data_IF_338081692886
#
_entry.id   IF_338081692886
#
_cell.length_a   1.000
_cell.length_b   1.000
_cell.length_c   1.000
_cell.angle_alpha   90.00
_cell.angle_beta   90.00
_cell.angle_gamma   90.00
#
_symmetry.space_group_name_H-M   'P 1'
#
loop_
_entity.id
_entity.type
_entity.pdbx_description
1 polymer ?
#
# COMPACT_ATOMS: atom_id res chain seq x y z
N UNK A 1 28.25 11.32 -38.91
CA UNK A 1 29.01 10.15 -38.09
C UNK A 1 27.79 9.13 -38.13
N UNK A 2 28.25 7.94 -38.97
CA UNK A 2 27.25 6.75 -39.25
C UNK A 2 27.42 6.06 -37.66
N UNK A 3 27.09 5.46 -36.87
CA UNK A 3 26.99 4.52 -36.21
C UNK A 3 25.91 3.59 -36.54
N UNK A 4 26.43 2.21 -37.64
CA UNK A 4 26.07 1.10 -38.06
C UNK A 4 26.05 -0.37 -37.03
N UNK A 5 25.91 -0.71 -36.72
CA UNK A 5 25.63 -2.46 -35.87
C UNK A 5 23.70 -2.51 -35.78
N UNK A 6 23.41 -2.81 -36.69
CA UNK A 6 22.49 -4.68 -37.08
C UNK A 6 21.93 -5.00 -35.74
N UNK A 7 21.01 -5.56 -36.22
CA UNK A 7 19.81 -6.28 -34.90
C UNK A 7 20.83 -7.81 -35.06
N UNK A 8 21.05 -7.82 -33.77
CA UNK A 8 21.85 -9.88 -33.72
C UNK A 8 20.34 -10.26 -33.48
N UNK A 9 19.96 -10.67 -33.94
CA UNK A 9 18.71 -11.73 -34.16
C UNK A 9 19.38 -12.90 -33.82
N UNK A 10 19.42 -13.68 -32.62
CA UNK A 10 19.74 -14.94 -32.06
C UNK A 10 19.10 -15.90 -32.66
N UNK A 11 18.65 -16.27 -33.87
CA UNK A 11 18.26 -17.64 -34.41
C UNK A 11 18.91 -18.72 -33.74
N UNK A 12 17.99 -19.64 -33.03
CA UNK A 12 18.53 -20.77 -32.83
C UNK A 12 16.61 -21.54 -33.11
N UNK A 13 17.38 -22.30 -34.04
CA UNK A 13 16.15 -23.03 -34.96
C UNK A 13 15.01 -23.98 -33.98
N UNK A 14 14.00 -24.50 -34.20
CA UNK A 14 12.94 -25.42 -33.27
C UNK A 14 13.26 -27.12 -33.77
N UNK A 15 13.49 -27.29 -32.80
CA UNK A 15 13.14 -28.98 -32.56
C UNK A 15 11.80 -29.47 -31.64
N UNK A 16 11.18 -29.96 -32.34
CA UNK A 16 9.72 -31.14 -32.40
C UNK A 16 10.12 -31.25 -30.56
N UNK A 17 8.53 -31.76 -30.47
CA UNK A 17 7.96 -32.88 -30.16
C UNK A 17 8.03 -33.46 -29.45
N UNK A 18 6.59 -33.09 -28.56
CA UNK A 18 6.29 -34.56 -27.77
C UNK A 18 4.61 -34.24 -27.65
N UNK A 19 3.88 -34.88 -28.46
CA UNK A 19 2.67 -35.13 -28.14
C UNK A 19 2.37 -36.02 -26.72
N UNK A 20 1.45 -34.60 -25.85
CA UNK A 20 0.51 -35.60 -24.67
C UNK A 20 -0.80 -35.09 -25.04
N UNK A 21 -1.45 -35.74 -25.87
CA UNK A 21 -3.15 -35.88 -26.25
C UNK A 21 -3.74 -36.79 -25.23
N UNK A 22 -3.73 -36.00 -23.38
CA UNK A 22 -4.79 -36.91 -22.45
C UNK A 22 -5.82 -35.91 -22.37
N UNK A 23 -6.81 -35.79 -23.07
CA UNK A 23 -8.02 -35.88 -22.67
C UNK A 23 -8.56 -35.90 -21.26
N UNK A 24 -8.47 -34.97 -20.42
CA UNK A 24 -9.37 -35.56 -18.86
C UNK A 24 -9.83 -34.02 -19.09
N UNK A 25 -11.16 -33.70 -19.91
CA UNK A 25 -11.80 -32.44 -19.54
C UNK A 25 -12.35 -32.78 -18.00
N UNK A 26 -11.91 -32.39 -17.04
CA UNK A 26 -12.82 -33.07 -15.70
C UNK A 26 -14.00 -31.67 -15.38
N UNK A 27 -15.15 -31.66 -15.67
CA UNK A 27 -15.69 -30.78 -15.21
C UNK A 27 -16.43 -30.87 -14.11
N UNK A 28 -15.95 -29.31 -13.62
CA UNK A 28 -16.79 -28.74 -11.66
C UNK A 28 -15.74 -29.86 -10.66
N UNK A 29 -15.04 -29.01 -9.83
CA UNK A 29 -16.02 -28.04 -8.94
C UNK A 29 -14.39 -27.06 -8.74
N UNK A 30 -14.12 -25.98 -9.09
CA UNK A 30 -13.26 -25.28 -8.29
C UNK A 30 -13.90 -24.93 -7.30
N UNK A 31 -13.41 -25.44 -6.07
CA UNK A 31 -13.76 -24.99 -4.38
C UNK A 31 -12.62 -24.85 -3.97
N UNK A 32 -11.71 -23.52 -4.55
CA UNK A 32 -11.18 -22.78 -3.34
C UNK A 32 -12.54 -21.91 -2.76
N UNK A 33 -12.43 -21.68 -1.18
CA UNK A 33 -13.65 -21.16 -0.53
C UNK A 33 -12.88 -20.16 -1.17
N UNK A 34 -14.60 -19.67 -1.01
CA UNK A 34 -14.77 -18.23 -0.84
C UNK A 34 -14.56 -17.48 0.77
N UNK A 35 -13.20 -17.14 0.79
CA UNK A 35 -13.09 -16.17 1.67
C UNK A 35 -13.79 -14.71 1.18
N UNK A 36 -14.54 -14.42 1.32
CA UNK A 36 -15.43 -14.38 2.41
C UNK A 36 -14.69 -12.80 3.20
N UNK A 37 -14.80 -11.78 3.09
CA UNK A 37 -14.15 -10.35 3.23
C UNK A 37 -12.71 -10.57 2.75
N UNK A 38 -11.80 -10.06 1.74
CA UNK A 38 -11.09 -9.35 1.61
C UNK A 38 -10.78 -7.63 2.44
N UNK A 39 -10.25 -7.96 3.35
CA UNK A 39 -10.75 -7.06 4.12
C UNK A 39 -10.31 -6.20 3.13
N UNK A 40 -10.78 -4.53 3.36
CA UNK A 40 -10.70 -3.59 2.67
C UNK A 40 -9.34 -2.48 3.42
N UNK A 41 -8.44 -3.42 2.74
CA UNK A 41 -7.12 -2.47 2.43
C UNK A 41 -7.39 -1.15 2.09
N UNK A 42 -7.89 -0.33 3.08
CA UNK A 42 -8.26 1.26 2.68
C UNK A 42 -6.54 1.80 2.84
N UNK A 43 -6.09 2.02 1.53
CA UNK A 43 -5.34 2.47 1.04
C UNK A 43 -5.54 3.97 1.84
N UNK A 44 -5.47 4.42 2.82
CA UNK A 44 -5.83 5.77 3.36
C UNK A 44 -4.68 6.33 2.75
N UNK A 45 -4.57 7.23 1.35
CA UNK A 45 -3.12 8.30 1.34
C UNK A 45 -3.66 9.32 1.98
N UNK A 46 -2.07 9.31 3.09
CA UNK A 46 -1.81 10.29 3.81
C UNK A 46 -0.67 10.95 3.08
N UNK A 47 -0.59 12.34 3.14
CA UNK A 47 0.03 13.00 2.77
C UNK A 47 1.66 12.56 3.24
N UNK A 48 2.74 12.49 3.17
CA UNK A 48 3.55 12.76 3.63
C UNK A 48 4.02 13.42 5.42
N UNK A 49 3.47 14.66 5.21
CA UNK A 49 3.56 15.72 6.39
C UNK A 49 2.29 14.90 7.36
N UNK A 50 1.42 14.25 6.91
CA UNK A 50 0.09 14.00 7.61
C UNK A 50 1.03 12.31 8.33
N UNK A 51 1.61 11.77 7.83
CA UNK A 51 2.62 10.40 7.73
C UNK A 51 3.23 11.25 8.70
N UNK A 52 4.42 12.09 8.75
CA UNK A 52 5.03 12.31 10.13
C UNK A 52 4.48 12.70 11.15
N UNK A 53 3.25 13.40 10.96
CA UNK A 53 2.08 13.70 12.50
C UNK A 53 1.71 12.66 12.90
N UNK A 54 1.32 11.77 12.69
CA UNK A 54 0.87 10.46 12.65
C UNK A 54 1.81 9.12 13.50
N UNK A 55 3.12 9.43 12.53
CA UNK A 55 4.24 8.87 13.62
C UNK A 55 4.38 9.16 14.67
N UNK A 56 4.44 10.60 14.84
CA UNK A 56 5.07 10.92 16.32
C UNK A 56 3.90 11.21 17.15
N UNK A 57 2.59 10.94 17.04
CA UNK A 57 1.40 10.89 17.49
C UNK A 57 1.86 9.35 18.34
N UNK A 58 2.01 8.49 16.89
CA UNK A 58 1.87 7.19 17.42
C UNK A 58 3.31 7.15 18.71
N UNK A 59 4.35 7.77 18.93
CA UNK A 59 5.07 7.61 19.82
C UNK A 59 4.64 8.69 20.95
N UNK A 60 3.46 8.58 21.21
CA UNK A 60 3.26 9.60 21.97
C UNK A 60 3.28 11.19 22.50
N UNK A 61 4.33 11.41 21.16
CA UNK A 61 4.28 12.79 21.37
C UNK A 61 3.22 13.91 21.61
N UNK A 62 3.05 14.68 21.72
CA UNK A 62 1.81 15.89 22.17
C UNK A 62 1.91 17.13 20.89
N UNK A 63 0.69 17.69 20.91
CA UNK A 63 0.98 18.53 19.78
C UNK A 63 1.64 19.70 19.32
N UNK A 64 2.47 19.70 20.65
CA UNK A 64 3.59 20.89 21.19
C UNK A 64 4.75 20.96 20.91
N UNK A 65 5.11 18.98 21.12
CA UNK A 65 6.46 18.64 20.75
C UNK A 65 6.39 18.56 19.26
N UNK A 66 5.53 17.99 18.43
CA UNK A 66 4.90 18.07 17.10
C UNK A 66 5.15 18.85 16.43
N UNK A 67 4.48 20.19 16.66
CA UNK A 67 4.93 21.20 16.08
C UNK A 67 6.92 21.93 16.26
N UNK A 68 7.11 21.79 17.41
CA UNK A 68 8.91 21.81 17.33
C UNK A 68 9.60 21.10 16.50
N UNK A 69 9.12 19.72 16.61
CA UNK A 69 9.76 19.09 15.74
C UNK A 69 9.50 19.16 14.22
N UNK A 70 8.33 19.38 13.54
CA UNK A 70 8.12 19.73 12.47
C UNK A 70 8.25 21.20 11.83
N UNK A 71 8.60 22.27 13.08
CA UNK A 71 8.85 23.42 13.00
C UNK A 71 7.69 23.97 11.93
N UNK A 72 6.19 23.60 12.75
CA UNK A 72 4.93 24.38 12.06
C UNK A 72 4.24 24.90 13.51
N UNK A 73 2.76 25.78 13.55
CA UNK A 73 2.52 25.96 14.75
C UNK A 73 1.35 24.79 15.28
N UNK A 74 1.17 24.84 16.25
CA UNK A 74 0.40 23.85 16.78
C UNK A 74 -0.93 23.68 16.52
N UNK A 75 -1.38 24.68 16.12
CA UNK A 75 -2.46 24.97 15.09
C UNK A 75 -2.40 24.00 13.35
N UNK A 76 -1.44 24.18 13.26
CA UNK A 76 -1.03 23.48 12.26
C UNK A 76 -1.54 22.43 12.60
N UNK A 77 -0.96 21.41 13.25
CA UNK A 77 -0.53 20.25 13.83
C UNK A 77 -2.32 19.60 14.43
N UNK A 78 -2.71 20.51 14.81
CA UNK A 78 -4.66 20.51 15.17
C UNK A 78 -4.81 19.86 13.70
N UNK A 79 -4.94 21.47 12.78
CA UNK A 79 -5.79 21.03 11.37
C UNK A 79 -5.42 19.53 10.58
N UNK A 80 -3.73 19.08 11.17
CA UNK A 80 -3.18 18.13 10.08
C UNK A 80 -4.04 16.96 10.87
N UNK A 81 -3.93 16.86 12.13
CA UNK A 81 -4.95 16.13 13.14
C UNK A 81 -6.46 15.77 12.71
N UNK A 82 -7.03 16.63 12.60
CA UNK A 82 -8.80 16.91 11.60
C UNK A 82 -8.82 16.35 10.69
N UNK A 83 -7.50 16.27 9.57
CA UNK A 83 -7.75 15.65 8.54
C UNK A 83 -7.16 14.66 8.77
N UNK A 84 -6.51 13.57 9.50
CA UNK A 84 -6.53 12.04 9.69
C UNK A 84 -7.69 11.95 10.32
N UNK A 85 -8.46 11.84 11.29
CA UNK A 85 -8.93 11.74 11.79
C UNK A 85 -10.65 11.86 10.64
N UNK A 86 -10.23 12.60 9.70
CA UNK A 86 -11.62 12.52 8.76
C UNK A 86 -11.45 11.89 7.55
N UNK A 87 -9.96 11.80 7.13
CA UNK A 87 -9.72 10.19 6.18
C UNK A 87 -9.74 9.02 6.85
N UNK A 88 -9.42 8.89 8.02
CA UNK A 88 -9.40 7.34 8.93
C UNK A 88 -10.70 7.39 8.85
N UNK A 89 -11.62 7.94 9.33
CA UNK A 89 -13.30 8.12 9.32
C UNK A 89 -13.28 7.72 10.75
N UNK A 90 -12.42 8.10 11.60
CA UNK A 90 -12.27 8.37 13.38
C UNK A 90 -12.92 8.96 14.08
N UNK A 91 -13.46 8.95 15.11
CA UNK A 91 -13.82 10.12 16.28
C UNK A 91 -12.76 10.67 17.09
N UNK A 92 -11.98 9.71 17.46
CA UNK A 92 -10.86 9.77 18.21
C UNK A 92 -9.57 9.91 17.91
N UNK A 93 -8.30 10.39 18.48
CA UNK A 93 -6.89 10.48 18.41
C UNK A 93 -6.46 9.09 18.75
N UNK A 94 -6.97 8.48 19.75
CA UNK A 94 -6.62 7.37 19.90
C UNK A 94 -7.26 6.07 19.08
N UNK A 95 -8.06 6.23 18.21
CA UNK A 95 -8.70 5.49 17.62
C UNK A 95 -8.28 5.86 15.99
N UNK A 96 -7.65 6.77 15.82
CA UNK A 96 -6.55 7.40 14.81
C UNK A 96 -5.11 6.74 15.21
N UNK A 97 -4.23 6.38 16.05
CA UNK A 97 -3.54 5.41 16.40
C UNK A 97 -3.88 4.05 16.04
N UNK A 98 -4.95 3.65 16.83
CA UNK A 98 -5.18 2.44 17.00
C UNK A 98 -5.67 1.73 15.55
N UNK A 99 -5.96 2.04 14.54
CA UNK A 99 -6.21 2.22 13.50
C UNK A 99 -5.01 2.09 12.72
N UNK A 100 -4.36 3.44 12.25
CA UNK A 100 -2.85 3.35 11.76
C UNK A 100 -2.08 2.05 12.15
N UNK A 101 -1.77 1.78 13.22
CA UNK A 101 -1.25 0.61 14.09
C UNK A 101 -1.50 -0.57 13.16
N UNK A 102 -3.08 -1.07 13.08
CA UNK A 102 -3.83 -1.67 12.34
C UNK A 102 -3.20 -1.77 10.80
N UNK A 103 -3.06 -0.45 10.34
CA UNK A 103 -2.67 -0.72 8.78
C UNK A 103 -1.09 -0.66 8.64
N UNK A 104 -0.20 -1.14 9.56
CA UNK A 104 0.87 -1.51 9.68
C UNK A 104 1.88 0.21 9.86
N UNK A 105 1.26 1.22 9.96
CA UNK A 105 1.58 2.24 8.93
C UNK A 105 2.46 2.73 10.19
N UNK A 106 2.85 2.10 11.68
CA UNK A 106 3.50 2.66 12.77
C UNK A 106 4.73 1.88 12.49
#
# INVERSE_FOLDING_TARGET
MANNASPVMHDNAPTDNFVRSTSLATPGYSISPTLGNLEQEQEISISRREEQVLSLLGKGMVAKQIADKLNISTTTVISHKKKLINKFRVKNSVELIKCASRYLLL
#
